data_IF_667312344661
#
_entry.id   IF_667312344661
#
_cell.length_a   1.000
_cell.length_b   1.000
_cell.length_c   1.000
_cell.angle_alpha   90.00
_cell.angle_beta   90.00
_cell.angle_gamma   90.00
#
_symmetry.space_group_name_H-M   'P 1'
#
loop_
_entity.id
_entity.type
_entity.pdbx_description
1 polymer ?
#
# COMPACT_ATOMS: atom_id res chain seq x y z
N UNK A 1 -3.96 15.79 -22.48
CA UNK A 1 -3.01 15.86 -21.30
C UNK A 1 -3.17 14.10 -20.70
N UNK A 2 -2.02 13.56 -20.10
CA UNK A 2 -2.25 12.38 -19.93
C UNK A 2 -2.89 12.36 -17.79
N UNK A 3 -3.85 11.79 -17.95
CA UNK A 3 -3.97 11.24 -16.34
C UNK A 3 -2.68 10.99 -15.23
N UNK A 4 -2.52 11.55 -14.08
CA UNK A 4 -1.21 11.31 -12.80
C UNK A 4 -1.85 9.99 -12.59
N UNK A 5 -0.52 9.68 -12.71
CA UNK A 5 -0.48 8.05 -12.33
C UNK A 5 0.67 7.88 -10.86
N UNK A 6 -0.05 7.31 -9.79
CA UNK A 6 0.42 7.21 -8.76
C UNK A 6 1.07 5.66 -8.49
N UNK A 7 2.27 5.66 -8.04
CA UNK A 7 2.63 4.78 -7.50
C UNK A 7 2.92 4.57 -6.04
N UNK A 8 2.26 3.50 -5.78
CA UNK A 8 2.23 3.01 -4.19
C UNK A 8 3.08 2.10 -4.05
N UNK A 9 3.86 2.49 -2.53
CA UNK A 9 5.25 1.47 -2.26
C UNK A 9 4.26 1.05 -1.20
N UNK A 10 4.37 -0.82 -0.77
CA UNK A 10 4.18 -1.06 0.14
C UNK A 10 5.33 -2.00 0.50
N UNK A 11 6.06 -1.67 1.83
CA UNK A 11 6.85 -2.71 2.23
C UNK A 11 5.92 -3.78 3.43
N UNK A 12 6.29 -5.42 2.89
CA UNK A 12 5.83 -5.79 3.71
C UNK A 12 6.78 -7.09 4.19
N UNK A 13 5.79 -7.38 5.61
CA UNK A 13 6.55 -8.79 5.93
C UNK A 13 5.81 -9.42 7.04
N UNK A 14 5.96 -10.79 7.16
CA UNK A 14 4.44 -11.68 7.06
C UNK A 14 3.15 -11.02 7.74
N UNK A 15 2.80 -10.28 6.45
CA UNK A 15 1.23 -9.34 6.56
C UNK A 15 0.37 -10.17 5.86
N UNK A 16 0.34 -11.44 6.23
CA UNK A 16 -0.77 -12.16 5.43
C UNK A 16 -2.32 -12.16 6.24
N UNK A 17 -2.42 -11.89 7.38
CA UNK A 17 -3.43 -11.01 7.75
C UNK A 17 -4.20 -9.62 7.75
N UNK A 18 -2.97 -8.74 7.15
CA UNK A 18 -3.67 -7.70 6.95
C UNK A 18 -3.60 -7.07 5.62
N UNK A 19 -2.59 -8.00 4.72
CA UNK A 19 -2.38 -7.31 3.59
C UNK A 19 -3.50 -7.73 2.00
N UNK A 20 -4.36 -8.34 2.31
CA UNK A 20 -5.76 -8.10 1.89
C UNK A 20 -6.76 -6.76 2.27
N UNK A 21 -6.59 -6.62 3.20
CA UNK A 21 -7.44 -5.38 3.31
C UNK A 21 -6.58 -3.76 3.00
N UNK A 22 -5.74 -4.48 3.32
CA UNK A 22 -4.66 -3.21 2.61
C UNK A 22 -4.81 -2.85 0.84
N UNK A 23 -4.69 -4.12 -0.22
CA UNK A 23 -4.58 -4.27 -1.05
C UNK A 23 -6.23 -4.07 -1.76
N UNK A 24 -7.44 -4.26 -1.18
CA UNK A 24 -8.69 -4.67 -1.26
C UNK A 24 -8.75 -2.58 -1.10
N UNK A 25 -8.15 -1.90 -0.49
CA UNK A 25 -8.57 -0.47 -0.07
C UNK A 25 -8.25 0.28 -1.44
N UNK A 26 -7.23 -0.57 -2.31
CA UNK A 26 -6.42 0.05 -3.37
C UNK A 26 -7.55 -0.35 -4.49
N UNK A 27 -8.28 -1.22 -4.57
CA UNK A 27 -9.26 -1.88 -5.63
C UNK A 27 -10.68 -0.78 -5.45
N UNK A 28 -10.87 -0.84 -4.14
CA UNK A 28 -11.52 0.20 -4.01
C UNK A 28 -11.63 1.84 -4.06
N UNK A 29 -10.11 1.93 -4.61
CA UNK A 29 -10.30 3.82 -4.64
C UNK A 29 -11.05 4.20 -5.87
N UNK A 30 -11.53 5.03 -6.22
CA UNK A 30 -12.49 6.04 -6.87
C UNK A 30 -11.84 6.45 -8.35
N UNK A 31 -10.37 6.64 -7.96
CA UNK A 31 -9.11 7.09 -8.92
C UNK A 31 -8.81 6.16 -9.34
N UNK A 32 -8.65 5.40 -10.42
CA UNK A 32 -8.24 4.45 -10.54
C UNK A 32 -6.55 3.96 -11.70
N UNK A 33 -6.17 5.44 -11.53
CA UNK A 33 -5.00 5.29 -12.53
C UNK A 33 -3.73 5.57 -11.23
N UNK A 34 -3.36 4.08 -10.83
CA UNK A 34 -2.46 3.96 -10.00
C UNK A 34 -1.69 2.48 -10.20
N UNK A 35 -0.52 2.58 -9.62
CA UNK A 35 -0.09 1.17 -9.39
C UNK A 35 0.47 0.69 -8.32
N UNK A 36 0.68 -0.67 -7.64
CA UNK A 36 1.05 -1.25 -6.60
C UNK A 36 1.93 -1.71 -6.52
N UNK A 37 3.00 -1.22 -5.81
CA UNK A 37 4.39 -2.08 -5.62
C UNK A 37 4.96 -2.53 -4.55
N UNK A 38 4.36 -3.67 -3.86
CA UNK A 38 4.72 -4.52 -2.99
C UNK A 38 5.95 -5.02 -3.30
N UNK A 39 6.96 -4.80 -1.59
CA UNK A 39 8.19 -4.90 -1.89
C UNK A 39 8.28 -5.93 -0.61
N UNK A 40 8.21 -7.31 -0.67
CA UNK A 40 8.25 -8.24 0.34
C UNK A 40 9.73 -8.81 0.97
N UNK A 41 9.96 -8.57 2.18
CA UNK A 41 11.47 -8.68 2.75
C UNK A 41 11.31 -10.41 3.29
N UNK A 42 11.26 -11.47 2.16
CA UNK A 42 11.04 -12.62 2.06
C UNK A 42 10.19 -13.07 3.59
N UNK A 43 8.70 -13.10 3.19
CA UNK A 43 7.74 -13.81 4.07
C UNK A 43 7.87 -15.25 4.47
N UNK A 44 7.38 -15.61 5.48
CA UNK A 44 7.54 -16.50 5.68
C UNK A 44 6.41 -17.60 5.53
N UNK A 45 5.44 -16.77 6.18
CA UNK A 45 3.36 -16.73 5.73
C UNK A 45 3.61 -16.64 4.51
N UNK A 46 2.17 -16.94 4.10
CA UNK A 46 1.08 -16.96 2.97
C UNK A 46 1.50 -15.44 2.15
N UNK A 47 1.82 -14.22 2.65
CA UNK A 47 1.92 -12.99 2.50
C UNK A 47 2.24 -13.03 1.06
N UNK A 48 3.09 -13.26 -0.01
CA UNK A 48 3.18 -13.49 -1.51
C UNK A 48 2.51 -14.32 -2.14
N UNK A 49 1.74 -15.11 -1.68
CA UNK A 49 1.18 -15.88 -2.38
C UNK A 49 0.03 -15.17 -2.36
N UNK A 50 -0.50 -14.52 -1.53
CA UNK A 50 -1.90 -13.79 -1.28
C UNK A 50 -2.08 -12.66 -2.54
N UNK A 51 -0.69 -11.90 -2.35
CA UNK A 51 -0.37 -10.64 -3.63
C UNK A 51 -0.63 -11.17 -4.91
N UNK A 52 -0.09 -12.59 -4.97
CA UNK A 52 -0.02 -12.95 -6.44
C UNK A 52 -1.29 -13.17 -6.79
N UNK A 53 -2.41 -13.80 -5.99
CA UNK A 53 -3.60 -14.17 -6.29
C UNK A 53 -4.40 -13.11 -6.84
N UNK A 54 -3.94 -12.17 -6.45
CA UNK A 54 -5.10 -10.31 -6.74
C UNK A 54 -5.62 -10.69 -8.71
N UNK A 55 -3.57 -11.27 -9.67
CA UNK A 55 -4.05 -11.68 -10.77
C UNK A 55 -4.58 -10.09 -11.47
N UNK A 56 -4.29 -8.71 -10.91
CA UNK A 56 -4.33 -7.40 -10.91
C UNK A 56 -3.45 -6.84 -11.55
N UNK A 57 -3.20 -6.42 -13.22
CA UNK A 57 -1.47 -6.35 -13.68
C UNK A 57 -0.75 -4.67 -12.92
N UNK A 58 -2.18 -3.92 -12.03
CA UNK A 58 -1.27 -2.88 -11.15
C UNK A 58 -0.75 -2.72 -10.12
N UNK A 59 -0.77 -4.45 -10.04
CA UNK A 59 -0.18 -4.77 -8.38
C UNK A 59 1.16 -5.67 -8.87
N UNK A 60 1.98 -5.41 -8.15
CA UNK A 60 3.22 -6.09 -8.44
C UNK A 60 3.65 -6.60 -7.23
N UNK A 61 4.78 -7.69 -7.28
CA UNK A 61 5.39 -7.74 -5.81
C UNK A 61 7.44 -8.34 -6.32
N UNK A 62 7.93 -7.88 -6.12
CA UNK A 62 9.52 -7.86 -5.82
C UNK A 62 9.80 -8.33 -4.05
N UNK A 63 10.90 -9.35 -3.98
CA UNK A 63 11.35 -9.64 -3.07
C UNK A 63 12.63 -9.34 -2.40
N UNK A 64 13.04 -8.40 -1.91
CA UNK A 64 14.32 -7.84 -1.22
C UNK A 64 14.93 -8.74 0.22
N UNK A 65 15.97 -8.02 0.97
CA UNK A 65 16.59 -8.99 1.91
C UNK A 65 16.80 -7.29 2.15
N UNK A 66 15.95 -7.06 3.39
CA UNK A 66 15.87 -5.28 3.89
C UNK A 66 16.77 -5.41 5.32
N UNK A 67 16.92 -6.59 6.03
CA UNK A 67 17.74 -7.15 7.21
C UNK A 67 17.03 -5.62 8.36
N UNK A 68 15.74 -5.57 8.70
CA UNK A 68 15.12 -5.07 8.88
C UNK A 68 15.00 -3.84 9.23
N UNK A 69 15.31 -3.24 7.63
CA UNK A 69 15.54 -1.85 7.42
C UNK A 69 14.21 -1.51 6.24
N UNK A 70 13.52 -0.83 7.15
CA UNK A 70 11.98 -0.65 5.46
C UNK A 70 12.39 0.43 5.01
N UNK A 71 13.03 1.49 5.32
CA UNK A 71 13.66 2.22 4.55
C UNK A 71 14.58 1.56 3.46
N UNK A 72 15.04 0.44 3.29
CA UNK A 72 15.76 -0.44 2.04
C UNK A 72 14.31 -0.74 1.09
N UNK A 73 13.38 -1.10 1.93
CA UNK A 73 12.09 -1.64 1.13
C UNK A 73 11.41 -0.90 0.13
N UNK A 74 11.11 1.02 1.07
CA UNK A 74 10.91 1.71 0.27
C UNK A 74 11.76 2.22 -0.78
N UNK A 75 13.09 2.30 -0.74
CA UNK A 75 14.06 2.75 -1.54
C UNK A 75 14.08 1.58 -2.55
N UNK A 76 13.79 0.69 -2.55
CA UNK A 76 13.82 -0.34 -3.69
C UNK A 76 12.66 -0.22 -4.57
N UNK A 77 11.37 0.10 -3.85
CA UNK A 77 10.53 0.49 -4.01
C UNK A 77 9.76 1.48 -5.22
N UNK A 78 10.63 2.22 -5.02
CA UNK A 78 10.58 3.80 -5.52
C UNK A 78 11.36 3.71 -7.13
N UNK A 79 12.27 2.48 -7.33
CA UNK A 79 13.01 1.74 -8.26
C UNK A 79 12.17 1.59 -9.50
N UNK A 80 10.79 1.08 -9.16
CA UNK A 80 10.05 0.25 -10.19
C UNK A 80 9.19 1.70 -10.27
N UNK A 81 9.02 2.43 -9.51
CA UNK A 81 8.04 3.32 -9.53
C UNK A 81 7.92 4.06 -10.83
N UNK A 82 6.86 4.04 -11.87
CA UNK A 82 6.53 4.44 -13.21
C UNK A 82 5.84 5.77 -12.97
N UNK A 83 5.40 6.20 -12.00
CA UNK A 83 3.94 7.34 -11.56
C UNK A 83 4.84 8.68 -11.48
N UNK A 84 3.54 9.58 -11.91
CA UNK A 84 4.19 10.83 -11.61
C UNK A 84 4.10 11.25 -9.87
N UNK A 85 3.82 10.36 -8.83
CA UNK A 85 3.82 10.61 -7.67
C UNK A 85 3.93 9.58 -7.11
N UNK A 86 4.68 9.31 -6.22
CA UNK A 86 5.20 8.51 -5.04
C UNK A 86 4.19 8.10 -3.93
N UNK A 87 3.88 7.39 -3.12
CA UNK A 87 2.68 7.41 -2.48
C UNK A 87 3.46 6.11 -1.70
N UNK A 88 3.46 5.96 0.15
CA UNK A 88 3.62 5.17 1.04
C UNK A 88 2.13 4.40 1.81
N UNK A 89 2.18 2.94 1.40
CA UNK A 89 1.33 2.47 2.15
C UNK A 89 2.01 1.21 3.04
N UNK A 90 1.58 0.97 4.33
CA UNK A 90 1.81 0.29 5.29
C UNK A 90 0.81 -0.70 5.04
N UNK A 91 1.53 -2.38 4.81
CA UNK A 91 1.30 -3.49 4.60
C UNK A 91 -0.03 -4.05 5.48
N UNK A 92 -0.27 -2.79 6.58
CA UNK A 92 -0.95 -3.73 7.87
C UNK A 92 -2.23 -2.22 7.96
N UNK A 93 -1.67 -1.36 6.98
CA UNK A 93 -2.60 0.05 6.79
C UNK A 93 -3.92 -0.59 5.58
N UNK A 94 -4.48 0.47 5.47
CA UNK A 94 -5.86 0.65 4.44
C UNK A 94 -6.34 2.05 4.18
N UNK A 95 -6.37 2.25 3.11
CA UNK A 95 -6.84 3.90 2.67
C UNK A 95 -8.57 4.04 2.35
N UNK A 96 -9.25 4.86 2.80
CA UNK A 96 -10.24 5.44 2.35
C UNK A 96 -10.35 5.33 0.96
N UNK A 97 -11.86 5.46 0.65
CA UNK A 97 -11.98 4.84 -1.08
C UNK A 97 -11.83 6.57 -2.25
N UNK A 98 -11.77 7.78 -1.39
CA UNK A 98 -11.32 8.87 -1.40
C UNK A 98 -9.80 9.41 -1.88
N UNK A 99 -9.19 8.59 -1.27
CA UNK A 99 -7.92 9.09 -0.33
C UNK A 99 -6.79 9.29 -2.06
N UNK A 100 -7.21 8.87 -3.18
CA UNK A 100 -6.40 9.04 -4.07
C UNK A 100 -7.30 10.70 -5.20
N UNK A 101 -8.37 10.45 -4.91
CA UNK A 101 -8.91 11.80 -5.58
C UNK A 101 -8.57 12.87 -4.86
N UNK A 102 -8.82 12.83 -3.38
CA UNK A 102 -8.16 14.13 -2.29
C UNK A 102 -6.57 14.47 -2.86
N UNK A 103 -6.12 13.34 -2.68
CA UNK A 103 -5.05 13.68 -3.19
C UNK A 103 -4.66 14.89 -4.41
N UNK A 104 -5.37 14.32 -5.86
CA UNK A 104 -5.40 15.25 -6.77
C UNK A 104 -5.76 16.45 -6.96
N UNK A 105 -6.36 16.95 -5.49
CA UNK A 105 -6.51 18.48 -5.82
C UNK A 105 -5.35 18.95 -5.47
N UNK A 106 -4.27 18.53 -4.98
CA UNK A 106 -3.00 19.13 -4.26
C UNK A 106 -1.85 18.46 -5.46
N UNK A 107 -1.77 18.01 -6.05
CA UNK A 107 -0.80 17.44 -7.45
C UNK A 107 -0.97 18.66 -8.62
N UNK A 108 -0.01 18.76 -8.95
CA UNK A 108 0.50 20.21 -9.94
C UNK A 108 2.02 19.05 -10.69
N UNK A 109 1.92 18.76 -11.55
CA UNK A 109 3.12 18.38 -12.43
C UNK A 109 4.43 19.35 -12.60
N UNK A 110 3.82 20.25 -12.80
CA UNK A 110 5.48 21.45 -12.47
C UNK A 110 5.56 22.39 -11.44
N UNK A 111 5.15 21.65 -10.07
CA UNK A 111 6.02 21.86 -8.99
C UNK A 111 5.92 20.58 -8.19
N UNK A 112 7.45 20.36 -7.54
CA UNK A 112 7.45 19.68 -6.22
C UNK A 112 6.46 19.35 -4.96
N UNK A 113 5.30 18.68 -4.85
CA UNK A 113 4.40 18.82 -3.94
C UNK A 113 4.61 17.45 -2.95
N UNK A 114 4.59 18.30 -1.77
CA UNK A 114 4.92 16.67 -0.69
C UNK A 114 3.65 17.48 -0.15
N UNK A 115 3.04 15.84 0.06
CA UNK A 115 1.48 15.71 0.85
C UNK A 115 1.72 15.10 1.53
N UNK A 116 1.19 15.49 3.39
CA UNK A 116 0.85 14.78 4.14
C UNK A 116 -0.95 14.78 4.65
N UNK A 117 -1.03 13.75 5.68
CA UNK A 117 -2.90 13.77 5.81
C UNK A 117 -2.56 12.90 7.02
N UNK A 118 -3.53 13.88 7.97
CA UNK A 118 -3.51 12.78 9.07
C UNK A 118 -4.35 11.33 9.14
N UNK A 119 -4.09 10.30 9.68
CA UNK A 119 -4.55 9.02 10.46
C UNK A 119 -5.89 8.83 11.09
N UNK A 120 -6.49 8.20 11.35
CA UNK A 120 -7.27 7.79 12.70
C UNK A 120 -6.93 6.34 12.37
N UNK A 121 -6.51 6.02 14.36
CA UNK A 121 -6.34 4.67 14.67
C UNK A 121 -7.65 4.08 14.36
N UNK A 122 -7.26 2.91 14.12
CA UNK A 122 -8.86 1.70 14.48
C UNK A 122 -8.16 0.73 15.21
N UNK A 123 -8.82 0.58 16.48
CA UNK A 123 -9.22 -0.89 17.17
C UNK A 123 -10.03 -1.67 17.04
N UNK A 124 -9.28 -2.83 16.56
CA UNK A 124 -10.38 -3.61 16.76
C UNK A 124 -10.73 -3.63 17.99
N UNK A 125 -12.31 -4.11 18.49
CA UNK A 125 -12.55 -4.66 19.67
C UNK A 125 -12.43 -6.07 19.74
N UNK A 126 -11.14 -6.90 20.59
CA UNK A 126 -11.10 -8.06 20.55
C UNK A 126 -12.54 -8.08 21.92
N UNK A 127 -13.27 -9.10 20.58
CA UNK A 127 -15.00 -9.28 21.68
C UNK A 127 -14.35 -10.38 22.69
N UNK A 128 -14.20 -10.21 23.29
CA UNK A 128 -13.97 -11.08 24.86
C UNK A 128 -14.70 -12.47 24.59
N UNK A 129 -14.06 -13.06 24.40
CA UNK A 129 -14.78 -15.25 24.44
C UNK A 129 -15.08 -14.78 26.24
N UNK A 130 -16.22 -14.00 26.68
CA UNK A 130 -17.00 -14.59 27.70
C UNK A 130 -16.75 -15.84 27.85
N UNK A 131 -15.99 -16.36 28.69
CA UNK A 131 -15.92 -17.73 29.05
C UNK A 131 -17.15 -17.58 30.26
N UNK A 132 -18.36 -17.70 30.20
CA UNK A 132 -19.70 -18.16 31.24
C UNK A 132 -19.12 -19.24 32.02
N UNK A 133 -18.57 -18.92 33.48
CA UNK A 133 -18.36 -20.14 34.05
C UNK A 133 -19.75 -20.14 35.08
#
# INVERSE_FOLDING_TARGET
MGKILFSIIIPSYNSALFIRRCLDSLLKQTYSNWEAIVIDNHSTDDTVSIVKSYGDSRIQCYLIHNEGVIAKSRNYGITFAKGDYVCFLDSDDWWKENKLNTCLLYCNLNEEVFIYHQFELYREEQRGLHSNK
#
